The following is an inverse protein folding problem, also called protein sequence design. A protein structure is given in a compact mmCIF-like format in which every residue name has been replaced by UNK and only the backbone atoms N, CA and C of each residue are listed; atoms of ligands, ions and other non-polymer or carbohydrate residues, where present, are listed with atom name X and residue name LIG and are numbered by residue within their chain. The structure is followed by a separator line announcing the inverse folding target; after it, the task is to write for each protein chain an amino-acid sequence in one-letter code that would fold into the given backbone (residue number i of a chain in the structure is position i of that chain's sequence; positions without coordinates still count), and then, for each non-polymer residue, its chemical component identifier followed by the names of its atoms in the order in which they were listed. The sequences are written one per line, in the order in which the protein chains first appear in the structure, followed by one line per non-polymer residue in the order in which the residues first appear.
data_IF_135907911671
#
_entry.id   IF_135907911671
#
_cell.length_a   1.000
_cell.length_b   1.000
_cell.length_c   1.000
_cell.angle_alpha   90.00
_cell.angle_beta   90.00
_cell.angle_gamma   90.00
#
_symmetry.space_group_name_H-M   'P 1'
#
loop_
_entity.id
_entity.type
_entity.pdbx_description
1 polymer ?
#
# COMPACT_ATOMS: atom_id res chain seq x y z
N UNK A 1 -29.64 -2.13 -17.98
CA UNK A 1 -28.12 -2.36 -17.90
C UNK A 1 -28.53 -3.70 -16.78
N UNK A 2 -27.67 -4.96 -16.43
CA UNK A 2 -26.95 -5.55 -15.64
C UNK A 2 -26.30 -4.51 -14.93
N UNK A 3 -25.87 -4.82 -13.52
CA UNK A 3 -24.94 -4.30 -12.50
C UNK A 3 -23.63 -5.33 -12.46
N UNK A 4 -22.86 -4.40 -12.96
CA UNK A 4 -21.55 -5.39 -12.92
C UNK A 4 -21.49 -5.87 -11.56
N UNK A 5 -19.95 -7.07 -11.46
CA UNK A 5 -19.74 -7.55 -10.23
C UNK A 5 -19.22 -6.72 -8.92
N UNK A 6 -18.72 -5.44 -9.44
CA UNK A 6 -18.14 -4.46 -8.43
C UNK A 6 -19.07 -3.16 -7.95
N UNK A 7 -19.85 -3.37 -8.63
CA UNK A 7 -21.26 -2.61 -8.31
C UNK A 7 -22.10 -3.16 -7.30
N UNK A 8 -22.26 -4.13 -7.46
CA UNK A 8 -23.39 -5.30 -6.79
C UNK A 8 -22.47 -5.74 -5.72
N UNK A 9 -21.24 -5.91 -5.15
CA UNK A 9 -20.69 -5.88 -4.33
C UNK A 9 -20.60 -5.22 -3.38
N UNK A 10 -20.28 -3.47 -4.24
CA UNK A 10 -20.15 -2.16 -3.33
C UNK A 10 -21.27 -1.73 -2.52
N UNK A 11 -22.40 -2.51 -3.33
CA UNK A 11 -23.65 -1.78 -2.80
C UNK A 11 -24.16 -3.01 -1.91
N UNK A 12 -23.94 -3.94 -1.82
CA UNK A 12 -23.38 -4.87 -0.35
C UNK A 12 -23.01 -4.52 0.85
N UNK A 13 -21.82 -3.93 0.20
CA UNK A 13 -20.83 -3.77 1.58
C UNK A 13 -21.33 -2.02 2.03
N UNK A 14 -22.06 -1.31 1.12
CA UNK A 14 -22.77 0.16 1.57
C UNK A 14 -23.41 0.13 2.11
N UNK A 15 -24.38 -0.66 2.10
CA UNK A 15 -26.12 -1.09 2.79
C UNK A 15 -25.59 -1.22 3.55
N UNK A 16 -24.85 -2.35 4.01
CA UNK A 16 -24.87 -3.29 5.38
C UNK A 16 -23.60 -2.60 6.27
N UNK A 17 -22.82 -1.91 5.60
CA UNK A 17 -21.79 -0.86 6.50
C UNK A 17 -22.98 0.47 7.15
N UNK A 18 -23.85 1.13 6.03
CA UNK A 18 -24.68 1.75 6.77
C UNK A 18 -26.02 1.36 7.85
N UNK A 19 -26.12 0.29 7.75
CA UNK A 19 -26.68 -0.64 8.90
C UNK A 19 -25.83 -0.44 10.11
N UNK A 20 -25.00 -1.12 10.16
CA UNK A 20 -23.90 -1.43 11.45
C UNK A 20 -23.55 0.02 11.82
N UNK A 21 -23.26 0.83 11.02
CA UNK A 21 -23.00 2.32 11.58
C UNK A 21 -24.10 3.02 12.46
N UNK A 22 -25.53 2.91 11.69
CA UNK A 22 -26.39 3.47 12.65
C UNK A 22 -26.63 2.78 14.05
N UNK A 23 -26.70 1.17 14.26
CA UNK A 23 -26.75 0.86 15.46
C UNK A 23 -25.75 0.63 16.39
N UNK A 24 -24.54 0.67 15.81
CA UNK A 24 -23.03 0.77 16.79
C UNK A 24 -22.87 2.08 16.97
N UNK A 25 -23.73 3.51 16.14
CA UNK A 25 -23.36 4.64 16.19
C UNK A 25 -21.36 4.94 15.97
N UNK A 26 -21.04 3.99 15.27
CA UNK A 26 -19.75 4.49 15.08
C UNK A 26 -19.69 5.26 13.70
N UNK A 27 -18.28 5.26 13.13
CA UNK A 27 -17.67 6.05 11.40
C UNK A 27 -18.23 5.07 10.50
N UNK A 28 -18.35 5.47 9.55
CA UNK A 28 -18.59 4.41 8.30
C UNK A 28 -17.48 3.54 7.75
N UNK A 29 -16.34 3.88 8.29
CA UNK A 29 -15.51 3.50 7.84
C UNK A 29 -15.46 2.13 8.74
N UNK A 30 -15.08 2.27 10.20
CA UNK A 30 -15.66 1.49 11.65
C UNK A 30 -16.40 -0.05 11.25
N UNK A 31 -17.77 0.63 10.99
CA UNK A 31 -18.58 -0.03 10.23
C UNK A 31 -18.32 -0.99 8.74
N UNK A 32 -17.59 -0.39 8.23
CA UNK A 32 -16.87 -0.87 7.06
C UNK A 32 -15.99 -2.47 7.59
N UNK A 33 -15.23 -2.18 8.16
CA UNK A 33 -14.43 -2.97 8.81
C UNK A 33 -15.22 -4.43 9.74
N UNK A 34 -16.00 -3.75 10.51
CA UNK A 34 -17.12 -4.75 10.92
C UNK A 34 -17.91 -5.61 9.87
N UNK A 35 -18.16 -4.58 8.59
CA UNK A 35 -19.18 -5.45 7.86
C UNK A 35 -17.95 -6.99 6.94
N UNK A 36 -17.21 -6.02 6.70
CA UNK A 36 -16.02 -7.22 6.02
C UNK A 36 -15.78 -8.40 6.89
N UNK A 37 -15.89 -8.48 8.12
CA UNK A 37 -15.57 -9.69 8.53
C UNK A 37 -16.78 -10.30 8.45
N UNK A 38 -18.12 -9.96 8.73
CA UNK A 38 -19.72 -10.55 8.82
C UNK A 38 -19.58 -10.78 7.44
N UNK A 39 -19.26 -10.26 6.73
CA UNK A 39 -19.19 -10.96 4.73
C UNK A 39 -18.32 -12.40 4.40
N UNK A 40 -16.75 -12.06 5.36
CA UNK A 40 -16.26 -13.40 5.39
C UNK A 40 -16.72 -14.27 6.46
N UNK A 41 -17.11 -14.20 7.26
CA UNK A 41 -17.57 -15.28 8.35
C UNK A 41 -18.83 -15.95 7.75
N UNK A 42 -19.71 -14.97 7.12
CA UNK A 42 -20.88 -15.79 6.73
C UNK A 42 -22.10 -15.17 8.09
N UNK A 43 -21.67 -14.17 8.74
CA UNK A 43 -22.50 -13.98 10.28
C UNK A 43 -22.44 -12.91 10.95
N UNK A 44 -23.20 -12.28 11.41
CA UNK A 44 -23.28 -11.05 12.21
C UNK A 44 -22.91 -11.23 13.75
N UNK A 45 -21.51 -10.66 13.60
CA UNK A 45 -20.52 -11.30 14.97
C UNK A 45 -21.02 -9.64 15.81
N UNK A 46 -21.86 -8.84 15.72
CA UNK A 46 -22.03 -7.67 17.07
C UNK A 46 -23.34 -8.13 17.17
N UNK A 47 -23.14 -8.42 18.86
CA UNK A 47 -24.54 -8.81 20.22
C UNK A 47 -25.41 -7.67 20.37
N UNK A 48 -25.19 -6.19 19.91
CA UNK A 48 -25.68 -5.32 20.70
C UNK A 48 -26.13 -4.51 19.39
N UNK A 49 -26.84 -5.42 18.23
CA UNK A 49 -27.57 -4.65 17.53
C UNK A 49 -29.40 -4.98 17.37
N UNK A 50 -29.78 -4.45 16.69
CA UNK A 50 -31.29 -4.99 17.16
C UNK A 50 -31.81 -5.78 16.19
N UNK A 51 -32.70 -7.01 16.77
CA UNK A 51 -33.04 -8.06 16.04
C UNK A 51 -33.78 -7.68 14.50
N UNK A 52 -34.18 -6.43 14.55
CA UNK A 52 -34.48 -6.32 13.00
C UNK A 52 -33.39 -5.92 11.97
N UNK A 53 -32.63 -5.29 12.65
CA UNK A 53 -31.22 -5.21 11.62
C UNK A 53 -30.57 -6.20 11.28
N UNK A 54 -30.12 -7.25 12.64
CA UNK A 54 -29.56 -8.75 12.48
C UNK A 54 -30.34 -9.76 11.38
N UNK A 55 -31.75 -9.37 11.28
CA UNK A 55 -32.33 -10.37 10.32
C UNK A 55 -31.93 -9.82 8.68
N UNK A 56 -31.91 -8.33 8.73
CA UNK A 56 -31.37 -7.89 7.58
C UNK A 56 -30.20 -8.36 7.11
N UNK A 57 -29.05 -7.93 7.71
CA UNK A 57 -27.90 -8.33 7.34
C UNK A 57 -27.52 -10.09 7.55
N UNK A 58 -28.10 -10.36 8.12
CA UNK A 58 -27.77 -11.98 7.37
C UNK A 58 -28.37 -12.17 6.50
N UNK A 59 -29.44 -11.74 5.62
CA UNK A 59 -29.92 -11.49 4.42
C UNK A 59 -28.78 -11.61 3.26
N UNK A 60 -28.11 -10.42 3.69
CA UNK A 60 -27.00 -9.81 2.60
C UNK A 60 -26.00 -10.84 3.29
N UNK A 61 -25.53 -10.95 4.06
CA UNK A 61 -24.34 -12.07 4.07
C UNK A 61 -24.61 -13.55 3.52
N UNK A 62 -25.94 -14.10 3.84
CA UNK A 62 -26.07 -15.36 3.32
C UNK A 62 -25.88 -15.82 1.87
N UNK A 63 -25.75 -14.79 1.09
CA UNK A 63 -25.67 -14.99 -0.44
C UNK A 63 -24.47 -14.62 -0.79
N UNK A 64 -23.30 -14.41 0.02
CA UNK A 64 -21.93 -14.06 0.06
C UNK A 64 -20.99 -15.29 -0.21
N UNK A 65 -20.15 -15.44 -1.30
CA UNK A 65 -19.14 -16.60 -1.08
C UNK A 65 -17.99 -15.86 -1.98
N UNK A 66 -16.72 -15.61 -1.10
CA UNK A 66 -15.25 -15.32 -1.90
C UNK A 66 -15.06 -15.66 -3.59
N UNK A 67 -15.49 -17.18 -3.37
CA UNK A 67 -15.37 -17.97 -4.56
C UNK A 67 -16.52 -17.11 -5.86
N UNK A 68 -17.19 -16.74 -5.32
CA UNK A 68 -18.47 -16.30 -6.54
C UNK A 68 -17.86 -15.04 -7.47
N UNK A 69 -16.53 -14.60 -6.89
CA UNK A 69 -16.29 -13.24 -7.27
C UNK A 69 -14.57 -13.30 -7.46
N UNK A 70 -14.14 -12.63 -8.76
CA UNK A 70 -12.41 -12.41 -8.75
C UNK A 70 -12.20 -11.92 -7.35
N UNK A 71 -10.75 -12.21 -7.34
CA UNK A 71 -10.13 -11.76 -6.30
C UNK A 71 -10.41 -9.83 -6.17
N UNK A 72 -10.04 -9.52 -7.74
CA UNK A 72 -10.06 -8.19 -8.34
C UNK A 72 -11.09 -7.48 -8.57
N UNK A 73 -12.22 -7.89 -8.46
CA UNK A 73 -13.46 -7.42 -8.39
C UNK A 73 -14.21 -7.02 -6.59
N UNK A 74 -13.62 -8.15 -5.84
CA UNK A 74 -13.66 -7.65 -4.58
C UNK A 74 -12.99 -6.51 -4.09
N UNK A 75 -11.61 -6.58 -4.24
CA UNK A 75 -10.41 -5.22 -4.04
C UNK A 75 -11.34 -4.05 -4.51
N UNK A 76 -11.85 -4.02 -5.92
CA UNK A 76 -12.51 -2.77 -6.30
C UNK A 76 -13.58 -2.45 -5.76
N UNK A 77 -14.49 -3.19 -5.18
CA UNK A 77 -15.83 -2.90 -5.00
C UNK A 77 -15.62 -2.35 -3.08
N UNK A 78 -14.68 -3.28 -2.74
CA UNK A 78 -14.30 -2.47 -1.50
C UNK A 78 -13.88 -1.54 -1.35
N UNK A 79 -12.79 -1.23 -2.29
CA UNK A 79 -11.86 0.26 -2.62
C UNK A 79 -13.15 1.02 -2.55
N UNK A 80 -14.39 0.78 -3.30
CA UNK A 80 -14.88 1.81 -3.49
C UNK A 80 -15.95 2.20 -2.47
N UNK A 81 -15.94 1.28 -1.54
CA UNK A 81 -16.80 1.80 -0.07
C UNK A 81 -15.72 2.47 1.02
N UNK A 82 -14.86 1.92 0.87
CA UNK A 82 -13.64 2.58 1.55
C UNK A 82 -13.54 4.06 1.13
N UNK A 83 -13.03 4.36 0.01
CA UNK A 83 -13.42 5.78 -0.93
C UNK A 83 -14.75 6.44 -0.17
N UNK A 84 -15.61 5.83 -0.52
CA UNK A 84 -16.90 6.60 0.24
C UNK A 84 -17.10 6.91 1.62
N UNK A 85 -16.46 6.37 2.36
CA UNK A 85 -16.15 7.04 4.12
C UNK A 85 -14.87 7.83 4.15
N UNK A 86 -14.16 8.08 3.61
CA UNK A 86 -13.03 8.71 3.17
C UNK A 86 -13.10 10.07 2.42
N UNK A 87 -14.24 10.62 2.12
CA UNK A 87 -14.99 11.39 1.50
C UNK A 87 -15.48 12.37 2.51
N UNK A 88 -15.65 11.86 3.74
CA UNK A 88 -16.42 12.52 5.04
C UNK A 88 -15.30 13.24 5.83
N UNK A 89 -13.91 13.65 5.41
CA UNK A 89 -12.58 14.27 6.27
C UNK A 89 -11.76 13.07 6.55
N UNK A 90 -10.67 12.99 5.98
CA UNK A 90 -9.69 11.95 6.34
C UNK A 90 -8.34 12.89 6.18
N UNK A 91 -7.27 12.35 7.12
CA UNK A 91 -5.84 13.00 6.94
C UNK A 91 -5.40 12.90 6.01
N UNK A 92 -4.60 13.47 5.07
CA UNK A 92 -3.60 13.50 4.20
C UNK A 92 -2.76 12.14 3.84
N UNK A 93 -2.14 11.63 5.05
CA UNK A 93 -1.57 10.90 5.31
C UNK A 93 -2.39 9.43 5.30
N UNK A 94 -3.44 9.32 5.63
CA UNK A 94 -4.20 8.24 5.69
C UNK A 94 -5.50 7.67 4.66
N UNK A 95 -4.97 8.91 3.71
CA UNK A 95 -5.36 8.17 2.19
C UNK A 95 -5.04 7.41 1.56
N UNK A 96 -6.17 6.67 1.12
CA UNK A 96 -5.39 4.98 0.37
C UNK A 96 -4.98 5.39 -1.19
N UNK A 97 -3.83 4.27 -1.40
CA UNK A 97 -2.95 4.62 -2.55
C UNK A 97 -3.94 4.62 -3.67
N UNK A 98 -4.08 5.45 -5.16
CA UNK A 98 -5.17 4.70 -5.87
C UNK A 98 -4.84 3.47 -6.47
N UNK A 99 -5.43 2.91 -7.54
CA UNK A 99 -5.65 1.93 -8.16
C UNK A 99 -4.76 1.58 -9.68
N UNK A 100 -4.25 3.00 -10.12
CA UNK A 100 -3.48 3.56 -11.50
C UNK A 100 -2.05 3.19 -10.61
N UNK A 101 -1.53 3.80 -9.13
CA UNK A 101 -0.71 4.02 -8.57
C UNK A 101 -0.22 2.40 -8.18
N UNK A 102 -0.78 1.52 -7.58
CA UNK A 102 -1.02 0.10 -7.43
C UNK A 102 -0.82 -1.08 -8.16
N UNK A 103 -1.30 -0.50 -9.60
CA UNK A 103 -1.25 -1.05 -11.14
C UNK A 103 -0.13 -1.33 -11.50
N UNK A 104 1.20 -0.13 -11.55
CA UNK A 104 2.21 0.22 -11.95
C UNK A 104 3.68 -0.17 -10.80
N UNK A 105 2.59 0.08 -9.30
CA UNK A 105 4.01 -0.62 -8.70
C UNK A 105 4.21 -2.24 -8.75
N UNK A 106 3.30 -2.93 -9.21
CA UNK A 106 2.65 -4.32 -9.52
C UNK A 106 3.66 -4.76 -10.53
N UNK A 107 3.79 -4.00 -11.65
CA UNK A 107 4.41 -4.14 -12.66
C UNK A 107 5.63 -3.84 -12.45
N UNK A 108 6.39 -2.89 -12.01
CA UNK A 108 7.47 -2.44 -11.72
C UNK A 108 8.06 -4.05 -10.56
N UNK A 109 7.26 -4.43 -9.28
CA UNK A 109 7.85 -5.21 -8.53
C UNK A 109 8.11 -6.33 -9.33
N UNK A 110 6.98 -6.89 -10.10
CA UNK A 110 7.00 -7.76 -11.40
C UNK A 110 8.37 -7.79 -12.06
N UNK A 111 9.17 -7.07 -12.40
CA UNK A 111 10.06 -7.04 -13.19
C UNK A 111 11.11 -6.87 -12.44
N UNK A 112 11.24 -6.29 -11.06
CA UNK A 112 12.36 -6.72 -10.41
C UNK A 112 12.74 -8.20 -9.68
N UNK A 113 11.71 -8.86 -10.16
CA UNK A 113 11.29 -9.88 -9.32
C UNK A 113 10.91 -11.10 -9.75
N UNK A 114 11.16 -10.96 -11.06
CA UNK A 114 11.42 -11.74 -12.41
C UNK A 114 11.49 -13.49 -12.40
N UNK A 115 12.48 -13.73 -11.95
CA UNK A 115 13.04 -14.53 -11.88
C UNK A 115 12.88 -15.66 -10.20
N UNK A 116 11.99 -14.59 -9.16
CA UNK A 116 11.81 -15.36 -8.12
C UNK A 116 10.04 -15.73 -8.39
N UNK A 117 9.96 -17.32 -7.73
CA UNK A 117 9.32 -17.77 -7.29
C UNK A 117 8.51 -17.63 -6.03
N UNK A 118 9.67 -17.06 -4.97
CA UNK A 118 9.02 -17.64 -3.89
C UNK A 118 9.59 -16.63 -3.19
N UNK A 119 8.36 -14.94 -2.42
CA UNK A 119 8.94 -13.82 -2.01
C UNK A 119 8.40 -13.22 -0.66
N UNK A 120 9.14 -12.70 0.09
CA UNK A 120 8.51 -12.41 0.67
C UNK A 120 8.57 -10.79 0.84
N UNK A 121 7.44 -10.42 1.49
CA UNK A 121 6.94 -9.11 1.35
C UNK A 121 6.92 -8.54 1.84
N UNK A 122 6.88 -6.65 2.53
CA UNK A 122 6.66 -6.27 4.02
C UNK A 122 6.12 -4.74 3.24
N UNK A 123 4.94 -4.16 3.42
CA UNK A 123 4.91 -3.24 3.89
C UNK A 123 4.40 -2.32 4.81
N UNK A 124 5.22 -1.48 5.61
CA UNK A 124 5.58 -0.70 7.10
C UNK A 124 4.37 -0.14 7.07
N UNK A 125 3.63 0.50 6.34
CA UNK A 125 2.38 1.57 6.59
C UNK A 125 1.55 1.08 5.48
N UNK A 126 0.56 0.08 5.76
CA UNK A 126 -0.25 -0.56 4.82
C UNK A 126 -1.26 -0.11 5.09
N UNK A 127 -1.54 0.77 5.25
CA UNK A 127 -2.95 1.60 5.73
C UNK A 127 -4.36 0.86 5.32
N UNK A 128 -4.95 1.06 4.29
CA UNK A 128 -6.26 -0.06 4.22
C UNK A 128 -5.94 -0.96 3.36
N UNK A 129 -4.28 -1.54 3.06
CA UNK A 129 -3.78 -2.41 2.16
C UNK A 129 -3.88 -2.37 0.72
N UNK A 130 -4.73 -1.40 0.08
CA UNK A 130 -4.90 -1.76 -1.22
C UNK A 130 -3.47 -1.60 -2.11
N UNK A 131 -2.68 -0.81 -2.13
CA UNK A 131 -1.31 -0.90 -2.59
C UNK A 131 -0.78 -2.79 -2.67
N UNK A 132 -0.75 -3.36 -1.57
CA UNK A 132 -0.22 -4.36 -1.47
C UNK A 132 -1.43 -5.25 -2.06
N UNK A 133 -2.77 -5.08 -2.21
CA UNK A 133 -3.33 -6.09 -2.93
C UNK A 133 -3.65 -6.33 -4.40
N UNK A 134 -3.32 -4.91 -4.50
CA UNK A 134 -2.72 -4.70 -6.31
C UNK A 134 -1.86 -5.55 -6.56
N UNK A 135 -0.63 -5.58 -6.13
CA UNK A 135 0.60 -6.12 -6.17
C UNK A 135 -0.03 -7.99 -6.15
N UNK A 136 -0.58 -8.46 -5.07
CA UNK A 136 -0.79 -9.42 -5.04
C UNK A 136 -1.99 -10.23 -5.38
N UNK A 137 -3.03 -9.58 -6.13
CA UNK A 137 -3.60 -9.59 -7.46
C UNK A 137 -3.07 -10.05 -8.60
N UNK A 138 -1.61 -9.01 -9.12
CA UNK A 138 -1.62 -8.88 -10.10
C UNK A 138 -0.67 -10.02 -10.44
N UNK A 139 0.33 -10.19 -9.21
CA UNK A 139 1.74 -11.35 -9.25
C UNK A 139 1.21 -12.99 -8.98
N UNK A 140 0.08 -13.48 -9.87
CA UNK A 140 -0.46 -14.60 -9.55
C UNK A 140 0.58 -15.51 -9.98
N UNK A 141 1.86 -15.40 -10.66
CA UNK A 141 2.86 -16.57 -10.55
C UNK A 141 3.53 -17.09 -9.44
N UNK A 142 3.42 -16.05 -8.65
CA UNK A 142 4.64 -15.94 -7.54
C UNK A 142 3.68 -16.66 -6.30
N UNK A 143 4.48 -16.94 -5.29
CA UNK A 143 4.36 -17.12 -3.96
C UNK A 143 4.75 -16.06 -2.92
N UNK A 144 3.82 -15.20 -2.41
CA UNK A 144 3.99 -14.20 -1.76
C UNK A 144 3.58 -14.32 -0.01
N UNK A 145 4.48 -14.76 1.32
CA UNK A 145 4.44 -14.29 2.33
C UNK A 145 5.23 -12.91 2.35
N UNK A 146 3.47 -12.57 2.77
CA UNK A 146 2.95 -10.84 3.06
C UNK A 146 2.94 -10.38 4.77
N UNK A 147 3.49 -9.33 4.65
CA UNK A 147 3.66 -8.82 6.17
C UNK A 147 2.93 -7.25 6.13
N UNK A 148 2.11 -7.01 6.87
CA UNK A 148 1.55 -5.36 6.92
C UNK A 148 1.65 -5.05 8.03
N UNK A 149 2.37 -3.47 8.55
CA UNK A 149 2.18 -3.05 9.65
C UNK A 149 1.63 -1.22 9.19
N UNK A 150 1.01 -1.56 10.38
CA UNK A 150 -0.19 -0.16 10.55
C UNK A 150 -0.91 0.66 12.09
N UNK A 151 -0.20 1.81 12.11
CA UNK A 151 -0.40 2.23 13.42
C UNK A 151 -2.03 2.67 13.77
N UNK A 152 -2.73 2.91 13.07
CA UNK A 152 -4.25 3.18 12.81
C UNK A 152 -5.20 1.73 12.99
N UNK A 153 -6.11 2.03 14.33
CA UNK A 153 -6.78 1.10 14.41
C UNK A 153 -7.82 0.30 13.05
N UNK A 154 -8.26 1.82 12.52
CA UNK A 154 -9.61 1.85 11.44
C UNK A 154 -8.86 1.67 10.51
N UNK A 155 -7.53 1.81 9.87
CA UNK A 155 -6.52 1.80 8.35
C UNK A 155 -6.76 0.13 8.52
N UNK A 156 -5.89 -0.73 9.94
CA UNK A 156 -5.29 -1.89 9.75
C UNK A 156 -6.57 -3.25 9.78
N UNK A 157 -7.78 -2.39 10.39
CA UNK A 157 -9.19 -3.35 10.57
C UNK A 157 -9.81 -3.65 9.21
N UNK A 158 -9.87 -2.57 8.58
CA UNK A 158 -10.04 -1.88 7.02
C UNK A 158 -9.03 -3.38 6.52
N UNK A 159 -7.83 -3.14 6.07
CA UNK A 159 -6.79 -4.35 5.53
C UNK A 159 -7.10 -5.34 5.87
N UNK A 160 -7.19 -5.77 7.19
CA UNK A 160 -7.67 -7.04 7.75
C UNK A 160 -8.79 -7.57 7.18
N UNK A 161 -9.84 -7.03 7.13
CA UNK A 161 -11.06 -7.25 6.43
C UNK A 161 -10.92 -7.57 4.93
N UNK A 162 -10.30 -6.96 3.94
CA UNK A 162 -10.41 -6.56 2.64
C UNK A 162 -9.04 -8.07 2.48
N UNK A 163 -8.26 -8.42 3.19
CA UNK A 163 -7.29 -9.42 2.88
C UNK A 163 -7.80 -10.63 3.25
N UNK A 164 -9.07 -11.01 4.16
CA UNK A 164 -10.28 -11.58 4.65
C UNK A 164 -10.87 -12.01 3.21
N UNK A 165 -11.57 -11.02 3.16
CA UNK A 165 -12.37 -11.06 1.76
C UNK A 165 -12.09 -11.57 0.34
N UNK A 166 -10.65 -11.27 0.22
CA UNK A 166 -9.72 -11.95 -1.36
C UNK A 166 -9.03 -13.20 -0.58
N UNK A 167 -9.07 -13.56 0.46
CA UNK A 167 -8.62 -14.84 0.66
C UNK A 167 -6.80 -14.72 0.46
N UNK A 168 -6.13 -13.68 1.23
CA UNK A 168 -4.92 -13.27 0.96
C UNK A 168 -4.04 -14.22 1.98
N UNK A 169 -3.13 -14.49 2.25
CA UNK A 169 -2.11 -15.01 3.15
C UNK A 169 -1.44 -13.99 3.75
N UNK A 170 -2.04 -13.11 4.43
CA UNK A 170 -1.03 -11.65 5.16
C UNK A 170 -1.59 -11.70 6.38
N UNK A 171 -0.10 -11.59 7.26
CA UNK A 171 -0.39 -11.29 8.44
C UNK A 171 -0.35 -9.92 9.03
N UNK A 172 -0.55 -9.18 10.01
CA UNK A 172 -0.84 -7.91 10.24
C UNK A 172 0.11 -7.63 11.32
N UNK A 173 0.46 -6.50 11.72
CA UNK A 173 0.67 -6.20 12.73
C UNK A 173 0.48 -4.63 13.50
N UNK A 174 -0.71 -4.51 14.15
CA UNK A 174 -1.14 -3.23 14.17
C UNK A 174 -0.22 -2.18 15.50
N UNK A 175 1.09 -1.58 15.00
CA UNK A 175 1.96 -0.94 15.91
C UNK A 175 2.88 -0.09 15.43
N UNK A 176 3.38 0.61 15.80
CA UNK A 176 4.34 1.81 14.96
C UNK A 176 5.42 0.57 14.43
N UNK A 177 5.25 1.02 13.34
CA UNK A 177 6.20 0.45 12.05
C UNK A 177 8.14 0.72 12.28
N UNK A 178 8.03 1.85 13.22
CA UNK A 178 9.61 2.56 13.46
C UNK A 178 9.69 1.93 14.80
N UNK A 179 8.58 1.10 14.90
CA UNK A 179 9.59 0.59 16.67
C UNK A 179 10.00 -0.87 16.02
N UNK A 180 10.59 -2.06 16.85
CA UNK A 180 11.30 -2.94 16.41
C UNK A 180 10.17 -4.19 15.99
N UNK A 181 10.21 -4.66 14.20
CA UNK A 181 9.60 -5.81 13.63
C UNK A 181 9.84 -6.50 14.13
N UNK A 182 9.29 -7.77 14.60
CA UNK A 182 9.45 -9.01 14.77
C UNK A 182 9.06 -9.73 13.14
N UNK A 183 9.41 -9.45 12.18
CA UNK A 183 9.08 -9.69 11.06
C UNK A 183 10.71 -10.10 10.57
N UNK A 184 10.70 -10.89 9.86
CA UNK A 184 11.59 -11.65 8.88
C UNK A 184 12.10 -10.65 8.02
N UNK A 185 13.55 -10.37 7.61
CA UNK A 185 13.95 -10.23 6.41
C UNK A 185 13.04 -10.17 5.41
N UNK A 186 12.68 -9.21 4.39
CA UNK A 186 12.16 -9.12 3.13
C UNK A 186 12.64 -8.92 1.76
N UNK A 187 12.56 -9.61 0.89
CA UNK A 187 12.77 -9.85 -0.42
C UNK A 187 12.26 -8.24 -0.96
N UNK A 188 10.81 -7.61 -1.06
CA UNK A 188 10.34 -6.81 -1.49
C UNK A 188 9.97 -5.67 -0.16
N UNK A 189 10.68 -4.65 0.06
CA UNK A 189 9.32 -3.80 0.85
C UNK A 189 8.77 -2.95 -0.34
N UNK A 190 7.53 -2.35 -0.09
CA UNK A 190 6.84 -1.58 -0.82
C UNK A 190 5.99 -0.95 0.44
N UNK A 191 5.66 0.59 0.30
CA UNK A 191 4.99 0.81 0.48
C UNK A 191 4.54 2.25 0.08
N UNK A 192 3.13 3.71 0.41
CA UNK A 192 2.77 4.41 0.58
C UNK A 192 3.39 5.36 1.82
N UNK A 193 4.35 5.97 1.60
CA UNK A 193 5.14 6.45 2.99
C UNK A 193 4.22 7.89 3.71
N UNK A 194 4.11 7.79 4.74
CA UNK A 194 3.24 8.90 5.33
C UNK A 194 4.66 10.52 5.35
N UNK A 195 4.26 11.31 5.36
CA UNK A 195 4.66 12.55 4.81
C UNK A 195 4.56 13.43 6.53
N UNK A 196 5.37 13.88 7.06
CA UNK A 196 5.31 14.87 7.87
C UNK A 196 6.67 14.54 8.86
N UNK A 197 6.26 14.08 10.31
CA UNK A 197 7.28 14.59 11.66
C UNK A 197 6.59 13.25 12.43
N UNK A 198 7.82 12.49 12.40
CA UNK A 198 7.43 11.55 13.55
C UNK A 198 7.49 11.70 15.10
N UNK A 199 6.58 11.86 15.92
CA UNK A 199 6.57 12.38 17.25
C UNK A 199 7.78 12.12 17.95
N UNK A 200 8.11 10.14 18.11
CA UNK A 200 9.09 9.96 18.93
C UNK A 200 10.35 10.01 18.90
N UNK A 201 11.05 11.37 19.64
CA UNK A 201 12.01 11.31 19.17
C UNK A 201 13.34 10.79 20.00
N UNK A 202 12.89 9.80 21.10
CA UNK A 202 13.60 9.00 21.86
C UNK A 202 14.08 7.82 20.94
N UNK A 203 12.90 7.45 20.13
CA UNK A 203 12.97 6.38 19.34
C UNK A 203 13.21 6.59 17.66
N UNK A 204 13.20 8.01 17.14
CA UNK A 204 14.25 8.18 16.25
C UNK A 204 15.61 8.52 16.31
N UNK A 205 15.83 8.78 17.72
CA UNK A 205 17.48 8.53 17.84
C UNK A 205 18.35 7.42 17.37
N UNK A 206 17.92 6.21 17.65
CA UNK A 206 17.97 4.84 16.77
C UNK A 206 18.58 4.87 15.64
N UNK A 207 17.55 5.68 14.39
CA UNK A 207 17.98 5.81 13.29
C UNK A 207 19.57 6.73 12.66
N UNK A 208 20.21 6.43 12.10
CA UNK A 208 20.89 6.82 11.38
C UNK A 208 20.22 8.22 10.82
N UNK A 209 18.85 7.99 10.22
CA UNK A 209 18.58 9.50 9.37
C UNK A 209 17.74 10.32 10.22
N UNK A 210 17.76 10.51 11.71
CA UNK A 210 17.17 11.08 13.00
C UNK A 210 17.49 12.92 12.32
N UNK A 211 16.57 13.47 12.57
CA UNK A 211 17.10 14.87 12.30
C UNK A 211 17.96 15.09 13.48
N UNK A 212 18.79 16.48 13.22
CA UNK A 212 19.97 17.14 14.14
C UNK A 212 19.35 17.95 15.02
N UNK A 213 17.98 18.51 14.63
CA UNK A 213 16.81 19.61 15.49
C UNK A 213 15.37 19.10 15.09
N UNK A 214 14.88 19.49 16.34
CA UNK A 214 13.24 19.07 16.32
C UNK A 214 12.95 18.00 15.83
N UNK A 215 11.90 17.86 15.53
CA UNK A 215 11.48 16.28 14.92
C UNK A 215 12.18 15.27 13.73
N UNK A 216 12.02 14.23 13.69
CA UNK A 216 12.53 13.73 12.39
C UNK A 216 11.86 13.18 11.25
N UNK A 217 11.75 13.51 10.28
CA UNK A 217 10.94 13.42 8.79
C UNK A 217 10.64 11.70 9.39
N UNK A 218 9.08 11.43 9.18
CA UNK A 218 8.75 10.46 9.34
C UNK A 218 9.00 9.29 7.95
N UNK A 219 9.32 9.88 6.68
CA UNK A 219 9.09 9.42 5.75
C UNK A 219 10.72 8.86 5.12
N UNK A 220 11.56 9.55 6.04
CA UNK A 220 13.35 9.36 6.04
C UNK A 220 13.74 8.19 7.01
N UNK A 221 12.88 8.30 8.22
CA UNK A 221 12.88 7.45 9.27
C UNK A 221 12.70 5.81 8.54
N UNK A 222 10.95 5.95 8.10
CA UNK A 222 10.51 4.95 7.36
C UNK A 222 11.38 4.22 6.06
N UNK A 223 12.32 4.83 5.18
CA UNK A 223 13.33 4.63 4.20
C UNK A 223 13.84 3.77 4.73
N UNK A 224 14.93 4.48 6.08
CA UNK A 224 15.58 3.55 6.51
C UNK A 224 15.18 2.11 7.24
N UNK A 225 14.32 2.32 7.90
CA UNK A 225 13.05 1.09 8.64
C UNK A 225 13.36 0.22 7.16
N UNK A 226 12.20 0.09 6.40
CA UNK A 226 12.39 -0.52 5.11
C UNK A 226 14.17 -1.24 4.77
N UNK A 227 14.32 -0.17 4.62
CA UNK A 227 16.22 -0.75 4.41
C UNK A 227 17.06 -1.76 5.83
N UNK A 228 16.55 -1.25 6.49
CA UNK A 228 17.23 -2.59 7.75
C UNK A 228 16.14 -3.64 7.27
N UNK A 229 14.96 -3.89 7.21
CA UNK A 229 13.97 -4.80 7.22
C UNK A 229 14.01 -5.66 5.99
N UNK A 230 15.05 -4.94 4.74
CA UNK A 230 14.52 -5.48 3.58
C UNK A 230 16.37 -6.82 3.50
N UNK A 231 16.03 -7.91 3.02
CA UNK A 231 17.52 -8.93 2.80
C UNK A 231 18.61 -8.15 1.92
N UNK A 232 19.83 -8.42 1.93
CA UNK A 232 20.46 -7.96 1.07
C UNK A 232 20.67 -8.51 -0.11
N UNK A 233 20.55 -7.22 -1.06
CA UNK A 233 19.65 -7.43 -2.48
C UNK A 233 18.13 -7.58 -3.18
N UNK A 234 18.04 -7.62 -2.10
CA UNK A 234 16.42 -6.95 -1.49
C UNK A 234 15.79 -5.61 -2.37
N UNK A 235 15.04 -5.54 -2.69
CA UNK A 235 14.20 -4.21 -3.76
C UNK A 235 13.28 -4.07 -2.85
N UNK A 236 13.14 -2.00 -2.99
CA UNK A 236 11.94 -1.58 -2.05
C UNK A 236 11.89 -0.52 -3.08
N UNK A 237 10.18 -0.46 -3.22
CA UNK A 237 9.47 0.55 -4.07
C UNK A 237 8.90 1.51 -3.16
N UNK A 238 8.82 2.85 -2.82
CA UNK A 238 8.39 3.93 -2.20
C UNK A 238 7.85 5.02 -2.98
N UNK A 239 6.82 5.17 -2.27
CA UNK A 239 5.92 6.35 -2.92
C UNK A 239 5.92 7.27 -2.17
N UNK A 240 6.74 8.91 -2.78
CA UNK A 240 7.40 9.43 -1.73
C UNK A 240 6.82 10.99 -2.43
N UNK A 241 7.27 11.83 -1.97
CA UNK A 241 7.28 13.12 -2.49
C UNK A 241 8.19 13.63 -3.44
N UNK A 242 7.94 14.39 -4.38
CA UNK A 242 8.80 14.52 -5.27
C UNK A 242 9.97 15.76 -5.32
N UNK A 243 9.56 16.22 -3.79
CA UNK A 243 10.95 17.20 -3.13
C UNK A 243 11.35 15.92 -2.42
N UNK A 244 11.95 14.65 -2.25
CA UNK A 244 12.26 14.44 -1.32
C UNK A 244 13.95 14.75 -1.56
N UNK A 245 14.55 14.78 -2.50
CA UNK A 245 15.81 15.15 -2.76
C UNK A 245 16.39 16.60 -2.19
N UNK A 246 15.26 17.58 -2.30
CA UNK A 246 15.13 18.73 -2.14
C UNK A 246 15.30 19.40 -0.68
N UNK A 247 14.66 18.73 0.27
CA UNK A 247 14.67 18.93 1.44
C UNK A 247 15.53 19.58 2.42
N UNK A 248 15.49 19.80 3.54
CA UNK A 248 16.67 20.79 4.52
C UNK A 248 17.82 18.98 4.79
N UNK A 249 16.99 18.12 4.43
CA UNK A 249 17.18 16.86 5.58
C UNK A 249 18.16 15.82 4.35
N UNK A 250 17.97 16.19 3.29
CA UNK A 250 17.72 15.34 1.49
C UNK A 250 19.53 14.91 1.52
N UNK A 251 20.08 16.01 2.42
CA UNK A 251 22.17 15.29 2.50
C UNK A 251 22.08 13.95 2.66
N UNK A 252 21.61 14.37 4.21
CA UNK A 252 21.71 13.18 4.85
C UNK A 252 20.99 11.49 4.49
N UNK A 253 19.42 12.14 3.86
CA UNK A 253 18.91 10.95 3.46
C UNK A 253 20.00 10.73 1.99
N UNK A 254 20.65 11.41 1.41
CA UNK A 254 21.52 10.87 -0.03
C UNK A 254 22.89 9.58 0.44
N UNK A 255 23.39 10.42 1.37
CA UNK A 255 24.32 9.56 2.12
C UNK A 255 24.33 8.58 3.06
N UNK A 256 23.00 8.12 3.40
CA UNK A 256 22.37 6.67 4.21
C UNK A 256 22.43 6.15 2.69
N UNK A 257 21.53 6.30 1.87
CA UNK A 257 21.02 5.82 0.37
C UNK A 257 22.64 5.11 -0.09
N UNK A 258 23.19 6.13 -0.35
CA UNK A 258 24.78 5.60 -1.22
C UNK A 258 25.39 4.73 -0.05
N UNK A 259 25.30 4.86 1.49
CA UNK A 259 25.81 3.97 1.97
C UNK A 259 25.30 2.84 1.74
N UNK A 260 23.94 2.48 1.86
CA UNK A 260 23.20 1.06 2.09
C UNK A 260 22.66 0.51 0.98
N UNK A 261 22.43 1.70 -0.33
CA UNK A 261 22.17 1.20 -1.14
C UNK A 261 22.11 1.40 -2.90
N UNK A 262 21.92 1.01 -3.92
CA UNK A 262 21.96 1.10 -4.97
C UNK A 262 20.19 1.79 -5.52
N UNK A 263 20.42 2.89 -5.89
CA UNK A 263 19.13 3.68 -6.35
C UNK A 263 19.09 2.97 -8.15
N UNK A 264 18.24 2.43 -7.92
CA UNK A 264 17.72 1.87 -9.36
C UNK A 264 16.66 2.44 -10.43
N UNK A 265 16.09 3.59 -9.55
CA UNK A 265 15.43 4.00 -10.09
C UNK A 265 14.71 5.67 -9.41
N UNK A 266 13.88 6.38 -10.40
CA UNK A 266 12.78 7.13 -9.39
C UNK A 266 11.30 7.24 -10.87
N UNK A 267 10.73 6.95 -10.52
CA UNK A 267 9.40 7.18 -11.58
C UNK A 267 8.29 8.35 -11.05
N UNK A 268 8.23 9.52 -11.76
CA UNK A 268 7.49 10.51 -11.53
C UNK A 268 6.05 10.41 -11.78
N UNK A 269 5.20 10.15 -10.87
CA UNK A 269 3.72 9.83 -11.43
C UNK A 269 3.13 10.57 -12.02
N UNK A 270 2.14 10.51 -12.56
CA UNK A 270 1.27 11.67 -13.56
C UNK A 270 1.15 13.00 -12.39
N UNK A 271 0.81 14.38 -12.82
CA UNK A 271 0.73 15.22 -12.13
C UNK A 271 -1.29 15.45 -11.65
N UNK A 272 -1.64 14.90 -12.73
CA UNK A 272 -3.18 14.75 -13.39
C UNK A 272 -3.89 13.81 -12.16
N UNK A 273 -3.14 13.11 -11.47
CA UNK A 273 -3.30 12.41 -10.45
C UNK A 273 -3.32 12.49 -8.92
N UNK A 274 -2.56 13.99 -8.45
CA UNK A 274 -2.60 14.75 -7.75
C UNK A 274 -3.25 16.18 -7.25
N UNK A 275 -3.90 16.28 -6.54
CA UNK A 275 -4.69 17.83 -6.40
C UNK A 275 -3.86 19.17 -6.54
N UNK A 276 -2.79 18.92 -6.49
CA UNK A 276 -1.64 19.97 -6.31
C UNK A 276 -0.46 19.53 -7.37
N UNK A 277 0.46 20.23 -7.62
CA UNK A 277 2.14 19.99 -7.75
C UNK A 277 2.85 19.46 -6.75
N UNK A 278 2.50 20.09 -5.79
CA UNK A 278 3.43 20.58 -4.29
C UNK A 278 2.44 18.39 -3.36
N UNK A 279 1.60 18.21 -3.93
CA UNK A 279 1.50 16.76 -3.54
C UNK A 279 1.44 15.41 -4.44
N UNK A 280 2.40 16.17 -5.39
CA UNK A 280 2.64 15.09 -6.23
C UNK A 280 3.77 14.49 -5.73
N UNK A 281 3.63 13.13 -6.29
CA UNK A 281 4.66 11.34 -5.79
C UNK A 281 5.06 11.18 -6.84
N UNK A 282 6.64 10.71 -6.21
CA UNK A 282 7.45 9.51 -7.43
C UNK A 282 7.51 8.26 -6.42
N UNK A 283 8.07 7.07 -7.36
CA UNK A 283 8.52 6.11 -6.97
C UNK A 283 9.39 5.66 -6.51
N UNK A 284 10.33 5.70 -5.58
CA UNK A 284 11.75 5.77 -5.41
C UNK A 284 12.45 4.00 -5.69
N UNK A 285 13.09 3.54 -6.57
CA UNK A 285 12.62 2.07 -6.41
C UNK A 285 14.97 2.44 -6.27
N UNK A 286 14.65 1.36 -4.74
CA UNK A 286 16.56 1.07 -4.55
C UNK A 286 16.44 -0.63 -4.70
N UNK A 287 17.65 -0.97 -4.07
CA UNK A 287 17.94 -2.31 -4.49
C UNK A 287 19.22 -2.30 -2.64
N UNK A 288 18.63 -2.97 -1.70
CA UNK A 288 19.84 -3.13 -0.83
C UNK A 288 21.21 -3.25 -1.07
N UNK A 289 22.02 -3.02 -1.26
CA UNK A 289 23.53 -3.44 -1.19
C UNK A 289 24.06 -4.91 -0.57
N UNK A 290 24.41 -5.85 -1.59
CA UNK A 290 24.64 -7.23 -1.69
C UNK A 290 26.04 -7.28 -2.38
N UNK A 291 27.22 -8.02 -1.61
CA UNK A 291 28.19 -8.47 -2.40
C UNK A 291 27.76 -9.09 -3.60
N UNK A 292 28.81 -8.68 -5.03
CA UNK A 292 28.70 -8.93 -5.97
C UNK A 292 27.22 -8.63 -6.67
N UNK A 293 26.84 -7.80 -6.15
CA UNK A 293 25.39 -6.92 -6.84
C UNK A 293 26.31 -5.61 -7.06
N UNK A 294 25.84 -4.94 -7.86
CA UNK A 294 26.55 -3.62 -8.56
C UNK A 294 25.25 -2.73 -8.63
N UNK A 295 25.92 -1.80 -8.84
CA UNK A 295 24.63 -0.09 -8.95
C UNK A 295 24.41 -0.29 -10.59
N UNK A 296 23.42 -0.03 -11.00
CA UNK A 296 22.85 0.20 -12.38
C UNK A 296 23.78 0.96 -13.35
N UNK A 297 24.16 1.13 -14.46
CA UNK A 297 25.05 2.22 -14.87
C UNK A 297 24.27 3.47 -15.31
N UNK A 298 23.03 3.54 -15.19
CA UNK A 298 22.12 4.32 -15.21
C UNK A 298 21.07 4.21 -14.41
N UNK A 299 20.46 4.90 -13.69
CA UNK A 299 19.50 5.13 -12.99
C UNK A 299 17.80 5.27 -14.11
N UNK A 300 17.51 4.72 -13.70
CA UNK A 300 15.94 5.25 -14.55
C UNK A 300 15.11 6.04 -13.89
N UNK A 301 15.05 6.93 -14.79
CA UNK A 301 14.71 8.23 -14.63
C UNK A 301 13.62 8.69 -15.90
N UNK A 302 12.28 8.75 -15.15
CA UNK A 302 10.90 8.15 -15.79
C UNK A 302 10.25 9.73 -15.44
N UNK A 303 9.21 10.00 -16.11
CA UNK A 303 7.98 10.47 -15.82
C UNK A 303 7.13 9.99 -16.57
N UNK A 304 6.52 9.39 -15.39
CA UNK A 304 5.19 9.34 -16.21
C UNK A 304 3.71 10.34 -16.94
N UNK A 305 3.50 9.83 -18.36
CA UNK A 305 2.47 10.85 -19.24
C UNK A 305 1.06 10.87 -18.03
N UNK A 306 0.12 11.78 -18.46
CA UNK A 306 -1.35 11.37 -17.99
C UNK A 306 -1.86 9.99 -18.69
N UNK A 307 -1.79 8.79 -17.98
CA UNK A 307 -2.76 7.69 -18.37
C UNK A 307 -3.21 7.19 -19.01
N UNK A 308 -4.31 8.40 -19.39
CA UNK A 308 -5.32 8.43 -20.84
C UNK A 308 -4.42 8.26 -22.08
N UNK A 309 -3.32 9.19 -22.17
CA UNK A 309 -2.19 9.39 -23.53
C UNK A 309 -2.13 7.65 -23.56
N UNK A 310 -2.26 7.14 -24.80
CA UNK A 310 -2.01 5.37 -24.80
C UNK A 310 -0.32 5.14 -25.51
N UNK A 311 -0.51 6.31 -25.98
CA UNK A 311 1.03 6.90 -27.35
C UNK A 311 2.26 7.03 -26.38
N UNK A 312 2.02 8.26 -25.38
CA UNK A 312 3.34 8.74 -24.99
C UNK A 312 2.81 7.37 -23.77
N UNK A 313 2.18 6.87 -23.19
CA UNK A 313 2.29 6.24 -21.92
C UNK A 313 3.06 4.94 -22.22
N UNK A 314 2.60 4.42 -23.68
CA UNK A 314 3.03 2.93 -24.18
C UNK A 314 4.82 3.25 -24.68
N UNK A 315 5.19 4.48 -25.20
CA UNK A 315 6.45 4.81 -25.70
C UNK A 315 7.47 4.91 -24.39
N UNK A 316 6.67 5.25 -23.30
CA UNK A 316 7.71 5.29 -22.37
C UNK A 316 8.00 3.73 -21.26
N UNK A 317 6.92 3.13 -21.69
CA UNK A 317 7.09 1.79 -21.08
C UNK A 317 7.94 1.03 -22.03
N UNK A 318 8.00 1.56 -22.90
CA UNK A 318 8.69 0.20 -23.84
C UNK A 318 10.11 1.24 -23.89
N UNK A 319 10.96 2.51 -23.29
CA UNK A 319 11.77 3.28 -23.11
C UNK A 319 12.30 2.16 -21.28
N UNK A 320 11.38 1.47 -20.61
CA UNK A 320 11.38 0.71 -19.36
C UNK A 320 11.75 -0.27 -19.39
N UNK A 321 11.01 -0.87 -20.58
CA UNK A 321 11.38 -2.60 -20.99
C UNK A 321 12.79 -2.18 -21.66
N UNK A 322 13.54 -1.18 -22.36
CA UNK A 322 14.32 -1.05 -22.79
C UNK A 322 15.82 -1.41 -21.40
N UNK A 323 15.09 -0.35 -20.77
CA UNK A 323 16.32 -0.10 -19.60
C UNK A 323 16.55 -1.31 -18.69
N UNK A 324 15.56 -2.23 -18.45
CA UNK A 324 15.82 -3.37 -17.90
C UNK A 324 16.18 -4.56 -18.68
N UNK A 325 16.23 -4.55 -20.08
CA UNK A 325 17.16 -5.26 -20.85
C UNK A 325 18.51 -5.36 -20.41
N UNK A 326 19.01 -3.53 -20.44
CA UNK A 326 20.31 -3.45 -20.82
C UNK A 326 21.19 -3.13 -19.12
N UNK A 327 20.25 -3.66 -18.20
CA UNK A 327 20.82 -3.37 -16.93
C UNK A 327 20.05 -4.19 -15.93
N UNK A 328 19.56 -5.44 -15.98
CA UNK A 328 18.70 -6.06 -15.27
C UNK A 328 18.50 -7.86 -16.31
#
# INVERSE_FOLDING_TARGET
MKSTPVEQLFYEFDETAQILQSELSCTYLDALGETGENFFQGKVLQEEISEVSKKRLVKHYADFSPEKYEKEAIRKAYQLAILKGMQQSVQPNHHMTPDAVGMFVSYLVGKFTKDQKEIVMLDPAIGTGNLLFAILNQLTDKNIASYGVEIDETLIRLAYAGANLQEHPLEFFNQDSLEPLFIDPSDVVVSDLPIGYYPNDVRAAEYDLKADKGHSYAHHLFIEQGVKHAKDGGHLFFIVPNNLFVSEEAPKLNDFLKKHTHIQGMVQLPLSMFKSEAAAKSILILQKKKEGIEAPKKALLVQLPKLSDFEATRSVMQQMDDWFKEEK
#
